data_IF_855389553034
#
_entry.id   IF_855389553034
#
_cell.length_a   1.000
_cell.length_b   1.000
_cell.length_c   1.000
_cell.angle_alpha   90.00
_cell.angle_beta   90.00
_cell.angle_gamma   90.00
#
_symmetry.space_group_name_H-M   'P 1'
#
loop_
_entity.id
_entity.type
_entity.pdbx_description
1 polymer ?
#
# COMPACT_ATOMS: atom_id res chain seq x y z
N UNK A 1 64.26 -5.25 -88.39
CA UNK A 1 64.53 -5.78 -86.54
C UNK A 1 65.81 -6.76 -86.96
N UNK A 2 66.42 -7.05 -85.61
CA UNK A 2 67.15 -7.60 -85.74
C UNK A 2 66.94 -8.88 -85.34
N UNK A 3 67.81 -9.91 -85.76
CA UNK A 3 67.04 -11.70 -85.46
C UNK A 3 67.34 -12.03 -84.08
N UNK A 4 66.24 -11.98 -83.59
CA UNK A 4 66.35 -12.75 -82.30
C UNK A 4 67.35 -13.79 -82.14
N UNK A 5 68.06 -14.28 -81.32
CA UNK A 5 69.13 -15.39 -81.37
C UNK A 5 68.14 -16.05 -80.00
N UNK A 6 67.77 -17.04 -80.76
CA UNK A 6 67.29 -18.26 -79.33
C UNK A 6 68.59 -18.78 -78.88
N UNK A 7 68.31 -18.56 -77.31
CA UNK A 7 69.06 -19.82 -76.29
C UNK A 7 68.43 -20.87 -75.84
N UNK A 8 69.06 -21.73 -76.13
CA UNK A 8 68.75 -23.29 -76.29
C UNK A 8 69.20 -23.39 -74.71
N UNK A 9 68.64 -24.25 -73.48
CA UNK A 9 68.56 -24.91 -72.17
C UNK A 9 68.78 -26.09 -72.24
N UNK A 10 69.17 -26.72 -71.29
CA UNK A 10 69.53 -28.76 -71.46
C UNK A 10 67.98 -28.79 -70.99
N UNK A 11 67.56 -30.12 -72.07
CA UNK A 11 66.07 -30.29 -71.33
C UNK A 11 66.04 -31.67 -71.27
N UNK A 12 65.46 -32.17 -70.15
CA UNK A 12 64.94 -33.58 -69.53
C UNK A 12 63.80 -34.17 -69.71
N UNK A 13 63.78 -35.27 -70.31
CA UNK A 13 62.22 -36.47 -70.39
C UNK A 13 62.34 -36.98 -69.30
N UNK A 14 63.65 -37.69 -69.21
CA UNK A 14 63.65 -39.27 -69.11
C UNK A 14 64.45 -39.13 -67.19
N UNK A 15 64.97 -38.06 -66.96
CA UNK A 15 65.38 -37.79 -65.09
C UNK A 15 64.81 -36.40 -64.49
N UNK A 16 64.17 -36.56 -63.30
CA UNK A 16 62.88 -35.61 -62.60
C UNK A 16 63.82 -34.49 -62.33
N UNK A 17 65.17 -35.03 -62.32
CA UNK A 17 66.38 -33.75 -62.03
C UNK A 17 67.56 -34.08 -63.05
N UNK A 18 68.22 -33.09 -63.97
CA UNK A 18 68.84 -33.05 -64.64
C UNK A 18 70.28 -33.84 -63.73
N UNK A 19 71.03 -34.81 -64.16
CA UNK A 19 72.23 -35.84 -63.47
C UNK A 19 73.35 -34.89 -63.53
N UNK A 20 74.14 -33.41 -64.47
CA UNK A 20 75.16 -32.76 -64.33
C UNK A 20 74.59 -31.49 -65.34
N UNK A 21 75.11 -30.41 -64.19
CA UNK A 21 75.03 -29.29 -65.07
C UNK A 21 76.17 -28.42 -64.51
N UNK A 22 77.13 -27.59 -65.53
CA UNK A 22 77.96 -27.12 -65.12
C UNK A 22 77.34 -26.10 -64.20
N UNK A 23 78.54 -24.90 -63.50
CA UNK A 23 78.17 -23.85 -62.55
C UNK A 23 77.33 -22.70 -63.82
N UNK A 24 76.28 -22.36 -63.32
CA UNK A 24 75.58 -21.78 -64.32
C UNK A 24 75.05 -22.18 -65.63
N UNK A 25 75.06 -23.26 -65.75
CA UNK A 25 74.30 -24.20 -66.53
C UNK A 25 72.69 -24.13 -66.23
N UNK A 26 71.31 -23.93 -67.23
CA UNK A 26 70.39 -24.14 -66.82
C UNK A 26 70.10 -25.45 -67.81
N UNK A 27 69.29 -26.45 -66.53
CA UNK A 27 68.37 -26.91 -67.42
C UNK A 27 66.95 -27.47 -66.96
N UNK A 28 65.95 -27.98 -67.57
CA UNK A 28 64.66 -27.79 -67.59
C UNK A 28 63.76 -29.28 -67.78
N UNK A 29 63.42 -29.71 -66.61
CA UNK A 29 63.28 -31.19 -66.63
C UNK A 29 60.90 -31.47 -66.77
N UNK A 30 60.81 -32.05 -67.70
CA UNK A 30 59.72 -31.92 -68.56
C UNK A 30 59.20 -34.01 -67.87
N UNK A 31 59.96 -34.12 -66.89
CA UNK A 31 59.53 -35.75 -66.63
C UNK A 31 58.39 -35.30 -65.26
N UNK A 32 59.05 -34.71 -64.44
CA UNK A 32 57.79 -34.43 -63.71
C UNK A 32 56.91 -33.36 -63.64
N UNK A 33 55.72 -33.82 -62.75
CA UNK A 33 54.74 -32.87 -62.83
C UNK A 33 54.85 -31.21 -62.38
N UNK A 34 56.16 -31.04 -61.40
CA UNK A 34 56.32 -30.18 -60.89
C UNK A 34 56.96 -28.89 -62.01
N UNK A 35 57.38 -29.65 -63.64
CA UNK A 35 58.35 -28.96 -64.46
C UNK A 35 58.99 -28.54 -63.99
N UNK A 36 60.35 -28.65 -63.61
CA UNK A 36 61.05 -28.11 -62.57
C UNK A 36 62.40 -27.44 -63.53
N UNK A 37 62.97 -25.81 -63.46
CA UNK A 37 63.89 -25.32 -64.16
C UNK A 37 64.74 -25.28 -62.84
N UNK A 38 66.26 -25.90 -63.44
CA UNK A 38 67.37 -26.60 -62.29
C UNK A 38 68.84 -25.29 -63.22
N UNK A 39 69.56 -25.03 -62.20
CA UNK A 39 70.76 -24.75 -62.62
C UNK A 39 72.22 -25.14 -61.90
N UNK A 40 73.16 -25.41 -62.11
CA UNK A 40 74.02 -26.24 -61.77
C UNK A 40 74.99 -24.99 -60.77
N UNK A 41 75.45 -25.13 -59.85
CA UNK A 41 76.29 -24.32 -58.69
C UNK A 41 77.51 -24.78 -58.81
N UNK A 42 78.32 -25.50 -60.05
CA UNK A 42 79.78 -26.47 -59.99
C UNK A 42 79.98 -27.23 -59.21
N UNK A 43 78.99 -28.15 -58.14
CA UNK A 43 78.65 -29.16 -57.22
C UNK A 43 77.31 -29.79 -57.63
N UNK A 44 76.38 -29.53 -57.48
CA UNK A 44 76.01 -29.68 -57.45
C UNK A 44 74.23 -29.00 -58.77
N UNK A 45 73.14 -29.59 -58.81
CA UNK A 45 71.96 -29.17 -59.68
C UNK A 45 70.72 -28.51 -58.45
N UNK A 46 70.77 -27.47 -58.34
CA UNK A 46 69.66 -27.18 -57.81
C UNK A 46 68.29 -26.69 -58.95
N UNK A 47 66.95 -26.89 -57.90
CA UNK A 47 66.01 -26.44 -58.74
C UNK A 47 65.79 -24.95 -58.10
N UNK A 48 65.18 -24.28 -58.89
CA UNK A 48 65.03 -22.76 -59.31
C UNK A 48 63.79 -22.21 -59.23
N UNK A 49 62.56 -22.94 -59.64
CA UNK A 49 61.40 -22.89 -59.66
C UNK A 49 60.57 -24.05 -60.60
N UNK A 50 59.43 -23.60 -61.27
CA UNK A 50 58.69 -24.61 -61.54
C UNK A 50 57.19 -24.22 -61.56
N UNK A 51 56.65 -25.28 -62.37
CA UNK A 51 55.02 -25.01 -62.14
C UNK A 51 54.44 -24.75 -60.94
N UNK A 52 55.14 -26.15 -60.35
CA UNK A 52 54.24 -26.71 -59.31
C UNK A 52 54.58 -25.28 -57.68
N UNK A 53 55.59 -24.76 -58.11
CA UNK A 53 56.04 -23.76 -57.01
C UNK A 53 55.36 -22.10 -57.24
N UNK A 54 54.92 -22.38 -59.22
CA UNK A 54 54.27 -21.08 -59.38
C UNK A 54 52.48 -21.40 -58.75
N UNK A 55 52.41 -22.44 -59.11
CA UNK A 55 50.92 -23.29 -58.42
C UNK A 55 50.36 -22.78 -57.19
N UNK A 56 51.35 -23.44 -56.15
CA UNK A 56 51.84 -23.04 -55.04
C UNK A 56 51.51 -21.62 -54.49
N UNK A 57 52.19 -20.71 -55.03
CA UNK A 57 51.99 -19.33 -55.20
C UNK A 57 51.11 -19.12 -55.13
N UNK A 58 50.45 -19.31 -56.61
CA UNK A 58 49.27 -18.52 -57.23
C UNK A 58 48.07 -19.13 -56.38
N UNK A 59 48.18 -20.11 -55.69
CA UNK A 59 47.16 -20.92 -54.73
C UNK A 59 46.98 -19.69 -53.13
N UNK A 60 47.55 -19.04 -53.10
CA UNK A 60 48.35 -17.85 -51.69
C UNK A 60 47.87 -16.83 -52.18
N UNK A 61 46.72 -16.24 -52.14
CA UNK A 61 46.57 -14.35 -52.71
C UNK A 61 47.39 -13.66 -51.88
N UNK A 62 47.73 -12.94 -52.58
CA UNK A 62 48.52 -11.49 -52.11
C UNK A 62 48.03 -10.88 -50.65
N UNK A 63 48.90 -11.34 -49.70
CA UNK A 63 48.66 -10.42 -48.35
C UNK A 63 48.11 -11.83 -47.51
N UNK A 64 47.82 -12.91 -48.20
CA UNK A 64 47.50 -14.25 -46.93
C UNK A 64 48.72 -14.65 -45.90
N UNK A 65 48.49 -14.27 -44.63
CA UNK A 65 48.99 -14.13 -43.80
C UNK A 65 48.43 -15.75 -42.98
N UNK A 66 49.50 -16.73 -42.68
CA UNK A 66 48.90 -18.14 -42.54
C UNK A 66 49.04 -17.77 -40.64
N UNK A 67 47.64 -17.24 -40.39
CA UNK A 67 47.33 -17.66 -38.92
C UNK A 67 46.34 -18.73 -39.00
N UNK A 68 46.32 -19.55 -39.66
CA UNK A 68 45.70 -20.52 -39.81
C UNK A 68 44.94 -21.37 -38.64
N UNK A 69 43.62 -20.57 -38.04
CA UNK A 69 42.58 -21.29 -36.89
C UNK A 69 42.26 -22.31 -38.00
N UNK A 70 43.33 -23.41 -37.43
CA UNK A 70 43.12 -24.55 -37.70
C UNK A 70 41.26 -25.84 -36.95
N UNK A 71 41.23 -24.97 -36.39
CA UNK A 71 39.84 -25.19 -35.73
C UNK A 71 39.23 -23.95 -34.63
N UNK A 72 38.39 -24.11 -34.92
CA UNK A 72 37.53 -22.94 -33.55
C UNK A 72 36.78 -23.90 -31.95
N UNK A 73 37.36 -23.72 -31.48
CA UNK A 73 36.33 -24.65 -30.52
C UNK A 73 36.46 -26.80 -30.77
N UNK A 74 37.65 -26.62 -31.43
CA UNK A 74 38.24 -28.14 -32.07
C UNK A 74 37.18 -28.44 -33.50
N UNK A 75 36.32 -27.77 -34.14
CA UNK A 75 35.32 -27.60 -35.24
C UNK A 75 36.27 -27.19 -36.43
N UNK A 76 36.55 -27.78 -37.25
CA UNK A 76 36.93 -27.29 -38.58
C UNK A 76 35.79 -26.93 -39.94
N UNK A 77 36.75 -26.25 -40.84
CA UNK A 77 35.81 -26.24 -42.01
C UNK A 77 35.02 -24.38 -41.79
N UNK A 78 33.64 -24.77 -41.93
CA UNK A 78 32.37 -23.86 -42.15
C UNK A 78 32.41 -23.50 -40.43
N UNK A 79 32.92 -22.97 -39.38
CA UNK A 79 32.70 -23.00 -38.04
C UNK A 79 31.07 -21.92 -37.98
N UNK A 80 30.00 -23.21 -37.41
CA UNK A 80 29.13 -22.75 -36.55
C UNK A 80 29.43 -23.12 -35.02
N UNK A 81 29.71 -22.12 -34.37
CA UNK A 81 29.79 -22.03 -32.93
C UNK A 81 28.09 -22.17 -31.81
N UNK A 82 27.88 -23.10 -30.82
CA UNK A 82 27.10 -24.00 -30.45
C UNK A 82 27.32 -23.51 -29.08
N UNK A 83 26.38 -23.25 -27.87
CA UNK A 83 26.71 -22.75 -26.42
C UNK A 83 27.64 -23.90 -26.08
N UNK A 84 27.48 -25.00 -26.32
CA UNK A 84 28.36 -26.21 -25.73
C UNK A 84 30.09 -25.73 -26.40
N UNK A 85 30.08 -25.03 -27.04
CA UNK A 85 31.68 -24.23 -27.60
C UNK A 85 32.21 -23.16 -27.07
N UNK A 86 31.69 -22.89 -25.89
CA UNK A 86 32.03 -21.74 -25.03
C UNK A 86 32.40 -22.54 -23.69
N UNK A 87 33.13 -23.02 -23.59
CA UNK A 87 33.43 -23.61 -22.23
C UNK A 87 33.34 -22.39 -21.24
N UNK A 88 33.87 -21.47 -21.30
CA UNK A 88 33.94 -20.32 -20.34
C UNK A 88 32.90 -19.88 -19.81
N UNK A 89 31.40 -20.13 -20.63
CA UNK A 89 29.97 -19.87 -20.41
C UNK A 89 29.50 -20.69 -19.09
N UNK A 90 29.42 -20.38 -18.09
CA UNK A 90 28.50 -20.70 -16.86
C UNK A 90 27.18 -20.14 -16.90
N UNK A 91 25.90 -20.63 -16.92
CA UNK A 91 24.89 -19.82 -17.27
C UNK A 91 24.59 -19.39 -15.94
N UNK A 92 24.95 -19.88 -14.63
CA UNK A 92 24.43 -19.84 -13.47
C UNK A 92 25.03 -17.92 -12.97
N UNK A 93 25.73 -17.88 -13.89
CA UNK A 93 26.71 -16.11 -13.69
C UNK A 93 25.70 -15.36 -14.26
N UNK A 94 24.73 -15.40 -15.24
CA UNK A 94 24.21 -14.25 -15.68
C UNK A 94 22.55 -14.55 -15.08
N UNK A 95 21.39 -13.73 -15.74
CA UNK A 95 20.25 -13.31 -15.60
C UNK A 95 19.91 -12.78 -16.96
N UNK A 96 19.12 -13.80 -17.92
CA UNK A 96 18.51 -13.19 -18.78
C UNK A 96 17.58 -12.36 -18.76
N UNK A 97 17.24 -11.62 -20.09
CA UNK A 97 16.22 -10.47 -20.17
C UNK A 97 15.06 -10.80 -20.51
N UNK A 98 14.47 -12.59 -20.84
CA UNK A 98 13.82 -12.53 -21.21
C UNK A 98 13.70 -14.22 -20.27
N UNK A 99 12.06 -14.94 -20.71
CA UNK A 99 11.73 -16.34 -20.25
C UNK A 99 11.52 -16.28 -18.72
N UNK A 100 11.57 -17.29 -18.04
CA UNK A 100 11.36 -17.79 -16.49
C UNK A 100 13.02 -18.04 -16.13
N UNK A 101 12.96 -17.87 -14.99
CA UNK A 101 14.29 -17.99 -13.80
C UNK A 101 14.67 -18.00 -12.45
N UNK A 102 15.09 -18.80 -12.27
CA UNK A 102 15.13 -18.48 -10.72
C UNK A 102 16.46 -17.96 -9.88
N UNK A 103 16.97 -16.97 -9.16
CA UNK A 103 18.37 -16.40 -8.85
C UNK A 103 17.97 -16.76 -7.32
N UNK A 104 19.22 -17.80 -7.13
CA UNK A 104 19.94 -17.71 -6.03
C UNK A 104 20.29 -17.20 -5.10
N UNK A 105 20.52 -16.79 -3.53
CA UNK A 105 21.14 -16.17 -2.97
C UNK A 105 20.82 -14.45 -2.50
N UNK A 106 21.59 -14.26 -1.78
CA UNK A 106 21.02 -12.47 -1.77
C UNK A 106 21.11 -11.33 -2.62
N UNK A 107 20.11 -10.62 -3.23
CA UNK A 107 20.11 -9.68 -4.05
C UNK A 107 20.03 -8.10 -3.68
N UNK A 108 21.14 -7.48 -4.14
CA UNK A 108 20.63 -6.21 -3.61
C UNK A 108 20.93 -5.11 -4.47
N UNK A 109 20.08 -4.47 -5.03
CA UNK A 109 19.87 -3.05 -6.15
C UNK A 109 19.98 -1.68 -5.52
N UNK A 110 20.90 -0.76 -5.90
CA UNK A 110 21.14 0.21 -5.26
C UNK A 110 20.17 1.47 -6.12
N UNK A 111 19.45 0.89 -7.11
CA UNK A 111 18.95 2.08 -7.49
C UNK A 111 17.59 1.36 -7.79
N UNK A 112 16.21 1.84 -7.71
CA UNK A 112 15.33 1.66 -8.17
C UNK A 112 15.09 0.67 -9.23
N UNK A 113 13.76 0.04 -8.54
CA UNK A 113 13.41 -1.56 -9.29
C UNK A 113 11.66 -1.25 -9.57
N UNK A 114 11.46 -1.43 -10.84
CA UNK A 114 10.14 -1.74 -11.44
C UNK A 114 9.80 -2.78 -11.74
N UNK A 115 8.50 -3.56 -11.25
CA UNK A 115 7.59 -4.69 -11.09
C UNK A 115 6.83 -4.41 -11.99
N UNK A 116 6.83 -4.76 -13.35
CA UNK A 116 5.57 -4.65 -14.35
C UNK A 116 4.57 -5.85 -13.87
N UNK A 117 4.49 -6.81 -13.19
CA UNK A 117 3.73 -7.59 -12.85
C UNK A 117 3.79 -7.49 -11.17
N UNK A 118 2.86 -8.82 -10.65
CA UNK A 118 2.71 -8.86 -9.39
C UNK A 118 4.47 -8.87 -8.08
N UNK A 119 4.39 -8.65 -7.14
CA UNK A 119 5.57 -9.12 -6.16
C UNK A 119 4.62 -10.35 -5.54
N UNK A 120 5.24 -10.83 -5.43
CA UNK A 120 4.73 -12.05 -4.48
C UNK A 120 6.06 -12.36 -3.44
N UNK A 121 6.04 -12.02 -1.92
CA UNK A 121 7.22 -12.23 -0.71
C UNK A 121 6.61 -13.59 0.06
N UNK A 122 7.36 -14.64 -0.53
CA UNK A 122 7.38 -15.54 0.71
C UNK A 122 8.43 -15.55 1.68
N UNK A 123 8.04 -14.99 2.83
CA UNK A 123 8.54 -14.47 4.09
C UNK A 123 8.18 -14.71 5.42
N UNK A 124 8.79 -14.58 6.43
CA UNK A 124 7.67 -14.12 7.49
C UNK A 124 7.64 -12.62 8.02
N UNK A 125 8.46 -11.79 7.30
CA UNK A 125 8.31 -9.65 7.20
C UNK A 125 8.44 -9.72 5.92
N UNK A 126 7.95 -8.55 6.06
CA UNK A 126 7.95 -7.52 5.09
C UNK A 126 8.45 -6.45 5.69
N UNK A 127 9.75 -5.94 5.58
CA UNK A 127 10.04 -4.73 6.23
C UNK A 127 10.00 -3.32 4.70
N UNK A 128 9.50 -1.95 5.34
CA UNK A 128 9.43 -1.21 3.87
C UNK A 128 10.01 -0.08 4.89
N UNK A 129 11.39 0.83 4.44
CA UNK A 129 11.48 1.61 5.38
C UNK A 129 11.79 3.05 4.07
N UNK A 130 10.58 3.52 4.42
CA UNK A 130 9.96 5.11 3.86
C UNK A 130 8.93 5.76 4.77
N UNK A 131 8.99 7.42 4.34
CA UNK A 131 8.57 7.87 5.05
C UNK A 131 6.86 7.85 4.84
N UNK A 132 6.67 7.25 3.65
CA UNK A 132 5.02 7.39 2.81
C UNK A 132 5.16 5.77 2.47
N UNK A 133 3.89 5.35 2.44
CA UNK A 133 3.71 4.03 1.45
C UNK A 133 2.41 4.49 0.88
N UNK A 134 1.98 4.72 -0.57
CA UNK A 134 0.91 5.18 -1.21
C UNK A 134 0.27 3.55 -1.87
N UNK A 135 -0.55 3.50 -0.95
CA UNK A 135 -1.72 1.91 -1.52
C UNK A 135 -2.81 3.00 -2.73
N UNK A 136 -2.91 2.41 -4.00
CA UNK A 136 -3.96 2.59 -4.38
C UNK A 136 -5.06 2.31 -4.53
N UNK A 137 -5.06 0.71 -3.47
CA UNK A 137 -6.61 0.15 -3.61
C UNK A 137 -7.32 0.19 -2.77
N UNK A 138 -8.66 0.13 -3.04
CA UNK A 138 -9.96 0.60 -2.11
C UNK A 138 -10.02 -0.36 -0.69
N UNK A 139 -9.34 -1.68 -0.33
CA UNK A 139 -9.56 -2.37 0.18
C UNK A 139 -8.10 -3.01 0.44
N UNK A 140 -7.64 -2.76 1.79
CA UNK A 140 -6.59 -3.76 2.09
C UNK A 140 -7.47 -5.28 3.04
N UNK A 141 -6.72 -6.08 2.34
CA UNK A 141 -7.00 -7.71 3.09
C UNK A 141 -6.04 -8.02 3.92
N UNK A 142 -6.55 -7.79 5.40
CA UNK A 142 -5.62 -8.97 5.99
C UNK A 142 -5.33 -10.25 5.96
N UNK A 143 -4.83 -11.17 6.71
CA UNK A 143 -5.02 -12.56 7.08
C UNK A 143 -5.54 -12.82 6.05
N UNK A 144 -5.31 -12.75 5.01
CA UNK A 144 -5.97 -13.30 3.65
C UNK A 144 -5.13 -14.67 3.56
N UNK A 145 -4.67 -15.86 3.97
CA UNK A 145 -4.22 -16.86 4.27
C UNK A 145 -4.89 -17.88 5.73
N UNK A 146 -5.46 -16.84 6.26
CA UNK A 146 -6.70 -18.09 7.36
C UNK A 146 -7.93 -18.59 6.32
N UNK A 147 -7.60 -19.72 7.15
CA UNK A 147 -8.80 -21.01 6.82
C UNK A 147 -9.03 -21.52 7.63
N UNK A 148 -10.96 -21.46 7.66
CA UNK A 148 -11.45 -22.19 8.60
C UNK A 148 -12.42 -21.59 9.80
N UNK A 149 -12.13 -22.08 10.90
CA UNK A 149 -12.86 -20.49 11.69
C UNK A 149 -12.12 -19.39 12.28
N UNK A 150 -12.18 -18.05 11.84
CA UNK A 150 -11.41 -17.00 12.16
C UNK A 150 -11.02 -17.07 13.94
N UNK A 151 -9.31 -17.11 13.64
CA UNK A 151 -8.93 -17.23 15.17
C UNK A 151 -7.54 -16.19 15.31
N UNK A 152 -7.59 -15.31 14.63
CA UNK A 152 -6.28 -14.08 14.25
C UNK A 152 -7.00 -12.95 14.68
N UNK A 153 -6.57 -11.91 15.43
CA UNK A 153 -6.85 -10.64 15.40
C UNK A 153 -6.02 -10.08 14.15
N UNK A 154 -6.58 -8.77 13.71
CA UNK A 154 -6.22 -8.08 12.66
C UNK A 154 -6.26 -6.61 12.83
N UNK A 155 -5.36 -5.64 12.33
CA UNK A 155 -5.33 -4.67 12.50
C UNK A 155 -4.06 -3.69 12.10
N UNK A 156 -3.52 -2.75 12.41
CA UNK A 156 -2.58 -1.62 12.45
C UNK A 156 -2.04 -1.02 13.82
N UNK A 157 -0.56 -1.27 13.89
CA UNK A 157 -0.07 -0.80 14.96
C UNK A 157 0.66 0.28 14.90
N UNK A 158 0.86 1.20 15.88
CA UNK A 158 2.05 2.46 15.71
C UNK A 158 2.92 2.19 16.91
N UNK A 159 3.91 2.04 16.73
CA UNK A 159 5.19 1.97 16.77
C UNK A 159 5.75 3.31 17.99
N UNK A 160 5.66 3.33 19.09
CA UNK A 160 5.65 4.75 20.00
C UNK A 160 6.91 4.86 20.30
N UNK A 161 7.90 4.23 19.94
CA UNK A 161 9.36 5.02 20.88
C UNK A 161 9.26 3.53 22.44
N UNK A 162 9.54 4.22 23.50
CA UNK A 162 9.41 4.20 24.76
C UNK A 162 8.12 4.06 25.03
N UNK A 163 7.11 4.86 24.93
CA UNK A 163 5.77 4.86 25.17
C UNK A 163 5.19 3.36 24.81
N UNK A 164 3.73 3.32 25.04
CA UNK A 164 2.84 2.23 24.69
C UNK A 164 2.71 2.47 23.73
N UNK A 165 2.49 1.51 22.90
CA UNK A 165 2.26 1.86 21.15
C UNK A 165 0.58 1.73 21.12
N UNK A 166 0.44 2.02 20.24
CA UNK A 166 -1.07 2.41 19.64
C UNK A 166 -1.81 1.27 18.41
N UNK A 167 -2.82 0.56 18.79
CA UNK A 167 -3.11 -0.02 17.97
C UNK A 167 -5.24 0.25 17.46
N UNK A 168 -5.35 -0.14 16.43
CA UNK A 168 -6.29 -0.30 15.66
C UNK A 168 -6.38 -1.54 15.30
N UNK A 169 -7.87 -2.76 15.72
CA UNK A 169 -7.64 -4.14 15.47
C UNK A 169 -8.97 -4.41 15.49
N UNK A 170 -9.44 -5.01 14.70
CA UNK A 170 -10.26 -6.49 14.76
C UNK A 170 -9.96 -7.50 15.81
N UNK A 171 -11.00 -7.50 17.06
CA UNK A 171 -10.99 -8.12 17.91
C UNK A 171 -11.75 -9.84 17.24
N UNK A 172 -11.15 -11.04 17.57
CA UNK A 172 -12.04 -12.18 17.58
C UNK A 172 -12.84 -12.43 18.74
N UNK A 173 -12.03 -11.94 20.25
CA UNK A 173 -12.32 -12.53 21.17
C UNK A 173 -13.91 -11.65 21.71
N UNK A 174 -13.80 -10.84 21.24
CA UNK A 174 -15.14 -9.22 21.09
C UNK A 174 -16.03 -9.41 20.20
N UNK A 175 -15.47 -9.41 18.72
CA UNK A 175 -16.29 -10.00 17.20
C UNK A 175 -16.22 -8.37 17.14
N UNK A 176 -15.74 -7.37 17.47
CA UNK A 176 -15.47 -6.12 17.08
C UNK A 176 -13.85 -5.12 16.34
N UNK A 177 -14.41 -3.86 15.62
CA UNK A 177 -13.02 -3.16 15.88
C UNK A 177 -13.58 -2.40 16.68
N UNK A 178 -11.95 -1.76 17.06
CA UNK A 178 -11.88 -0.86 18.30
C UNK A 178 -10.62 -0.79 18.35
N UNK A 179 -9.98 0.31 19.14
CA UNK A 179 -8.51 0.66 19.76
C UNK A 179 -8.01 0.32 21.00
N UNK A 180 -6.99 -0.03 21.44
CA UNK A 180 -6.49 0.28 22.51
C UNK A 180 -4.88 0.69 22.57
N UNK A 181 -4.11 1.31 23.58
CA UNK A 181 -2.98 1.56 23.98
C UNK A 181 -2.18 1.18 25.26
N UNK A 182 -1.32 0.08 24.10
CA UNK A 182 -0.35 -0.66 25.18
C UNK A 182 -1.39 -2.18 26.10
N UNK A 183 -1.13 -1.61 26.97
CA UNK A 183 -1.51 -3.02 28.32
C UNK A 183 -3.43 -2.68 28.65
N UNK A 184 -3.32 -1.21 28.15
CA UNK A 184 -4.93 -0.65 28.39
C UNK A 184 -6.62 -1.59 27.82
N UNK A 185 -7.34 -1.70 28.42
CA UNK A 185 -8.33 -2.39 27.96
C UNK A 185 -8.42 -2.06 26.39
N UNK A 186 -9.16 -3.30 25.72
CA UNK A 186 -9.95 -2.47 24.25
C UNK A 186 -10.71 -2.14 24.59
N UNK A 187 -10.96 -0.78 23.65
CA UNK A 187 -12.28 -0.18 23.80
C UNK A 187 -12.82 -0.26 21.92
N UNK A 188 -13.69 -1.03 21.80
CA UNK A 188 -14.93 -1.02 20.86
C UNK A 188 -15.20 -0.16 20.36
N UNK A 189 -14.65 -0.08 18.86
CA UNK A 189 -15.47 1.26 18.25
C UNK A 189 -17.00 1.22 18.31
N UNK A 190 -18.22 2.09 18.19
CA UNK A 190 -19.98 1.51 17.97
C UNK A 190 -19.68 1.56 16.70
N UNK A 191 -20.68 0.06 16.11
CA UNK A 191 -21.22 0.25 15.14
C UNK A 191 -22.43 0.89 15.24
N UNK A 192 -23.44 1.23 14.06
CA UNK A 192 -24.48 1.56 14.40
C UNK A 192 -25.97 0.58 15.60
N UNK A 193 -26.54 1.83 15.86
CA UNK A 193 -26.91 1.63 17.04
C UNK A 193 -26.36 1.66 18.41
N UNK A 194 -25.44 2.09 19.37
CA UNK A 194 -24.95 2.51 20.02
C UNK A 194 -25.89 3.35 21.31
N UNK A 195 -26.09 3.11 22.22
CA UNK A 195 -26.91 3.93 23.25
C UNK A 195 -26.11 4.85 24.28
N UNK A 196 -26.32 5.54 24.84
CA UNK A 196 -25.79 6.51 25.65
C UNK A 196 -26.58 6.19 26.83
N UNK A 197 -25.82 6.32 28.15
CA UNK A 197 -26.51 6.38 29.56
C UNK A 197 -26.12 7.56 29.60
N UNK A 198 -27.53 8.51 31.31
CA UNK A 198 -27.08 9.34 31.76
C UNK A 198 -26.21 9.84 32.11
N UNK A 199 -24.79 8.67 32.04
CA UNK A 199 -23.40 9.11 32.71
C UNK A 199 -22.60 9.66 31.54
N UNK A 200 -23.16 9.23 30.29
CA UNK A 200 -22.04 9.62 29.12
C UNK A 200 -22.61 11.00 28.42
N UNK A 201 -23.59 12.06 29.02
CA UNK A 201 -23.98 12.84 28.33
C UNK A 201 -23.43 13.51 29.91
N UNK A 202 -23.01 14.59 29.57
CA UNK A 202 -21.86 15.27 31.25
C UNK A 202 -23.22 16.72 31.34
N UNK A 203 -23.86 17.17 30.70
CA UNK A 203 -25.10 18.31 30.59
C UNK A 203 -26.20 17.49 30.70
N UNK A 204 -26.73 16.07 30.35
CA UNK A 204 -28.17 16.19 30.68
C UNK A 204 -29.05 16.55 32.05
N UNK A 205 -28.48 16.83 32.98
CA UNK A 205 -29.00 17.67 33.93
C UNK A 205 -28.66 18.72 33.70
N UNK A 206 -28.02 19.64 33.53
CA UNK A 206 -27.99 20.86 33.20
C UNK A 206 -28.79 21.36 32.10
N UNK A 207 -29.15 20.56 31.09
CA UNK A 207 -30.29 21.20 30.14
C UNK A 207 -31.71 20.55 30.32
N UNK A 208 -31.61 19.27 31.44
CA UNK A 208 -33.05 19.19 31.63
C UNK A 208 -33.50 20.45 33.02
N UNK A 209 -32.68 20.94 33.60
CA UNK A 209 -32.76 21.71 34.89
C UNK A 209 -33.10 22.96 33.91
N UNK A 210 -32.75 23.33 33.08
CA UNK A 210 -32.96 24.61 32.52
C UNK A 210 -34.01 24.90 31.69
N UNK A 211 -34.57 23.82 31.05
CA UNK A 211 -35.97 23.23 30.43
C UNK A 211 -36.46 23.65 31.70
N UNK A 212 -36.89 23.08 32.78
CA UNK A 212 -37.57 23.13 34.15
C UNK A 212 -37.46 24.15 34.39
N UNK A 213 -37.09 24.95 34.71
CA UNK A 213 -36.51 26.17 35.58
C UNK A 213 -36.93 27.30 34.95
N UNK A 214 -37.17 27.40 33.12
CA UNK A 214 -37.34 28.51 32.94
C UNK A 214 -39.04 28.25 32.64
N UNK A 215 -39.92 27.64 32.92
CA UNK A 215 -41.17 26.86 33.14
C UNK A 215 -41.93 27.45 33.77
N UNK A 216 -42.83 28.65 33.56
CA UNK A 216 -43.55 29.32 34.22
C UNK A 216 -44.68 28.64 34.67
N UNK A 217 -45.74 28.97 35.70
CA UNK A 217 -46.91 28.17 36.39
C UNK A 217 -48.21 28.10 35.10
N UNK A 218 -48.20 28.78 34.11
CA UNK A 218 -49.15 28.74 33.25
C UNK A 218 -48.73 27.71 32.29
N UNK A 219 -47.60 26.93 31.85
CA UNK A 219 -47.20 25.72 31.07
C UNK A 219 -47.99 24.71 31.27
N UNK A 220 -48.82 24.75 32.55
CA UNK A 220 -49.26 23.45 32.80
C UNK A 220 -50.50 23.85 31.99
N UNK A 221 -50.77 22.82 31.64
CA UNK A 221 -51.95 22.88 30.77
C UNK A 221 -53.79 23.15 31.58
N UNK A 222 -53.65 22.49 32.67
CA UNK A 222 -54.62 22.95 33.80
C UNK A 222 -54.62 24.44 34.45
N UNK A 223 -53.79 25.40 34.15
CA UNK A 223 -53.06 26.35 34.88
C UNK A 223 -53.67 27.47 34.06
N UNK A 224 -54.39 28.64 34.26
CA UNK A 224 -54.74 29.66 33.78
C UNK A 224 -54.22 30.81 34.32
N UNK A 225 -53.55 31.00 34.53
CA UNK A 225 -52.63 32.63 35.13
C UNK A 225 -52.64 33.62 33.72
N UNK A 226 -52.96 34.59 33.96
CA UNK A 226 -52.73 36.09 32.78
C UNK A 226 -51.97 36.58 33.30
N UNK A 227 -52.27 37.08 34.67
CA UNK A 227 -50.53 37.81 35.17
C UNK A 227 -50.73 37.42 37.06
N UNK A 228 -49.73 37.40 37.27
CA UNK A 228 -49.66 36.62 39.06
C UNK A 228 -49.72 38.35 39.97
N UNK A 229 -50.89 38.53 40.94
CA UNK A 229 -51.37 39.68 41.37
C UNK A 229 -51.02 39.08 42.65
N UNK A 230 -50.38 40.57 43.14
CA UNK A 230 -49.96 40.37 44.81
C UNK A 230 -50.94 39.70 45.68
N UNK A 231 -51.07 39.27 46.38
CA UNK A 231 -52.06 38.54 47.73
C UNK A 231 -53.00 37.72 46.91
N UNK A 232 -53.17 37.78 45.53
CA UNK A 232 -54.02 36.31 44.73
C UNK A 232 -53.60 34.95 45.36
N UNK A 233 -54.42 34.38 45.40
CA UNK A 233 -54.27 32.73 45.71
C UNK A 233 -54.99 31.76 44.42
N UNK A 234 -53.93 30.68 44.23
CA UNK A 234 -54.29 29.67 42.90
C UNK A 234 -55.54 28.69 43.51
N UNK A 235 -56.67 29.13 43.26
CA UNK A 235 -57.81 28.03 43.33
C UNK A 235 -58.36 27.60 41.99
N UNK A 236 -58.98 26.40 42.45
CA UNK A 236 -59.58 25.57 41.00
C UNK A 236 -60.76 25.86 41.08
N UNK A 237 -61.08 26.45 39.61
CA UNK A 237 -62.52 27.26 39.55
C UNK A 237 -63.75 26.36 38.83
N UNK A 238 -63.13 24.97 38.99
CA UNK A 238 -63.98 24.10 38.70
C UNK A 238 -64.06 23.59 37.43
N UNK A 239 -62.78 24.27 36.12
CA UNK A 239 -62.15 23.73 35.04
C UNK A 239 -60.71 23.79 34.97
N UNK A 240 -59.92 24.71 35.38
CA UNK A 240 -58.82 25.06 35.57
C UNK A 240 -58.26 25.96 36.81
N UNK A 241 -56.76 25.79 37.51
CA UNK A 241 -56.39 26.72 38.30
C UNK A 241 -56.16 28.11 37.48
N UNK A 242 -56.69 28.87 38.95
CA UNK A 242 -56.93 30.67 38.09
C UNK A 242 -56.12 31.30 39.75
N UNK A 243 -55.47 32.61 39.05
CA UNK A 243 -55.09 33.04 40.31
C UNK A 243 -56.32 33.87 40.40
N UNK A 244 -56.83 34.29 41.69
CA UNK A 244 -58.20 35.10 42.20
C UNK A 244 -57.49 35.68 43.52
N UNK A 245 -58.41 36.75 43.95
CA UNK A 245 -58.30 37.75 44.73
C UNK A 245 -59.41 36.92 46.01
N UNK A 246 -58.64 36.06 47.21
CA UNK A 246 -59.77 35.69 47.92
C UNK A 246 -60.17 36.89 48.70
N UNK A 247 -61.37 36.59 48.81
CA UNK A 247 -62.80 37.06 49.78
C UNK A 247 -63.25 36.57 50.91
N UNK A 248 -63.25 37.40 52.18
CA UNK A 248 -63.59 37.04 53.07
C UNK A 248 -65.27 36.26 53.42
N UNK A 249 -65.83 36.18 52.45
CA UNK A 249 -67.30 35.36 52.25
C UNK A 249 -67.08 34.14 51.06
N UNK A 250 -65.80 33.60 50.61
CA UNK A 250 -65.28 32.51 50.06
C UNK A 250 -65.14 31.57 50.81
N UNK A 251 -64.48 32.34 52.33
CA UNK A 251 -63.83 31.36 53.42
C UNK A 251 -65.11 30.05 53.92
N UNK A 252 -64.80 28.92 54.37
CA UNK A 252 -65.53 27.79 54.56
C UNK A 252 -66.33 28.24 56.09
N UNK A 253 -65.57 28.95 56.39
CA UNK A 253 -65.53 28.68 58.35
C UNK A 253 -66.22 30.57 58.58
N UNK A 254 -66.84 31.23 57.54
CA UNK A 254 -67.20 32.59 57.72
C UNK A 254 -68.40 32.53 57.32
N UNK A 255 -69.16 33.76 57.38
CA UNK A 255 -70.25 33.99 56.32
C UNK A 255 -70.37 34.22 55.00
N UNK A 256 -71.16 33.53 54.19
CA UNK A 256 -71.00 33.26 52.74
C UNK A 256 -71.82 34.87 52.04
N UNK A 257 -72.44 35.61 52.81
CA UNK A 257 -72.84 36.94 52.50
C UNK A 257 -72.78 37.87 53.47
N UNK A 258 -72.40 39.12 52.98
CA UNK A 258 -72.86 41.00 53.20
C UNK A 258 -74.46 41.18 52.84
N UNK A 259 -74.93 40.59 52.49
CA UNK A 259 -76.40 40.89 52.54
C UNK A 259 -77.34 40.76 53.34
N UNK A 260 -78.13 41.91 54.16
CA UNK A 260 -78.55 41.33 55.30
C UNK A 260 -78.16 41.58 56.59
N UNK A 261 -77.07 42.08 56.70
CA UNK A 261 -75.91 41.76 57.87
C UNK A 261 -75.75 43.40 57.92
N UNK A 262 -75.86 44.27 57.40
CA UNK A 262 -75.98 45.97 57.67
C UNK A 262 -75.46 46.46 59.12
N UNK A 263 -74.59 47.00 59.79
CA UNK A 263 -74.08 46.99 60.71
C UNK A 263 -73.82 46.45 62.15
N UNK A 264 -73.79 44.58 61.73
CA UNK A 264 -73.09 43.32 62.14
C UNK A 264 -71.66 43.41 62.50
N UNK A 265 -71.26 42.64 63.51
CA UNK A 265 -70.20 42.31 63.74
C UNK A 265 -70.21 40.97 63.72
N UNK A 266 -68.37 40.74 63.02
CA UNK A 266 -68.24 39.67 63.17
C UNK A 266 -67.71 38.91 65.06
N UNK A 267 -68.77 37.91 65.28
CA UNK A 267 -67.85 36.92 66.14
C UNK A 267 -67.66 36.01 65.99
N UNK A 268 -67.36 34.58 66.55
CA UNK A 268 -67.13 33.21 66.98
C UNK A 268 -68.40 32.70 66.89
N UNK A 269 -68.82 31.72 66.32
CA UNK A 269 -70.04 31.09 66.03
C UNK A 269 -70.78 30.19 67.52
N UNK A 270 -71.83 29.87 67.76
CA UNK A 270 -71.82 29.27 69.26
C UNK A 270 -71.23 27.72 68.90
N UNK A 271 -70.87 27.47 68.36
CA UNK A 271 -70.21 26.11 68.10
C UNK A 271 -68.78 26.17 68.07
N UNK A 272 -68.33 27.19 68.32
CA UNK A 272 -66.81 27.58 67.88
C UNK A 272 -66.03 26.81 67.16
N UNK A 273 -66.79 26.96 65.40
CA UNK A 273 -66.20 26.02 64.57
C UNK A 273 -66.15 27.15 63.45
N UNK A 274 -66.35 28.40 63.32
CA UNK A 274 -66.43 29.38 62.67
C UNK A 274 -66.72 30.60 63.15
N UNK A 275 -67.05 31.89 62.04
CA UNK A 275 -67.24 32.81 61.94
C UNK A 275 -68.96 33.57 61.88
N UNK A 276 -69.68 34.63 62.39
CA UNK A 276 -70.85 34.86 61.74
C UNK A 276 -70.84 35.87 62.39
N UNK A 277 -72.05 36.62 61.62
CA UNK A 277 -72.73 38.15 61.82
C UNK A 277 -73.13 38.40 62.78
N UNK A 278 -73.40 38.79 63.95
CA UNK A 278 -74.30 39.47 65.01
C UNK A 278 -74.40 40.69 64.85
N UNK A 279 -75.44 41.05 65.39
CA UNK A 279 -76.34 42.36 65.70
C UNK A 279 -75.52 42.90 66.81
N UNK A 280 -74.76 44.41 66.59
CA UNK A 280 -74.00 44.82 67.50
C UNK A 280 -74.88 45.55 69.09
N UNK A 281 -74.41 44.94 69.88
CA UNK A 281 -74.43 45.11 71.40
C UNK A 281 -74.98 46.96 71.55
N UNK A 282 -76.14 47.49 70.99
CA UNK A 282 -75.98 48.82 71.66
C UNK A 282 -76.00 49.21 72.88
N UNK A 283 -74.58 48.41 73.22
CA UNK A 283 -73.90 49.82 74.71
C UNK A 283 -74.79 49.23 76.10
N UNK A 284 -76.25 48.94 76.01
CA UNK A 284 -76.56 49.25 76.76
C UNK A 284 -77.08 50.99 76.69
N UNK A 285 -78.36 51.12 77.43
CA UNK A 285 -78.60 52.56 77.24
C UNK A 285 -78.36 52.90 78.50
N UNK A 286 -77.41 53.31 78.99
CA UNK A 286 -76.74 53.67 80.41
C UNK A 286 -78.01 54.66 81.08
#
# INVERSE_FOLDING_TARGET
>A
MAAETIIQIKRSFLNDTPITLAEGELGYSFKNTSKTLYIGDGTSVIAIGGQADHDKLAGIEAGAQVNTVISVAGKIGAVTLEKADITNFTESDYVHTSGTETINGNKTFNNNVTIGGDLTVNGAVTHVNSTTVDIGDNILVLNSQETGTPSLDAGIEIERGTSDNAFMIWSEAVDKWGAQLGANPFVAFSLEGHTHISTDITDFNTAVNTIIGSSTLNDLSDVIINTPISGNVLKYNGSSWVNIALKFTELSDTPSSFVGHANKIVAVNNGETGLEFVTAIDGGTF
#
